data_IF_453064715629
#
_entry.id   IF_453064715629
#
_cell.length_a   1.000
_cell.length_b   1.000
_cell.length_c   1.000
_cell.angle_alpha   90.00
_cell.angle_beta   90.00
_cell.angle_gamma   90.00
#
_symmetry.space_group_name_H-M   'P 1'
#
loop_
_entity.id
_entity.type
_entity.pdbx_description
1 polymer ?
#
# COMPACT_ATOMS: atom_id res chain seq x y z
N UNK A 1 0.08 8.01 5.13
CA UNK A 1 -1.50 7.89 4.60
C UNK A 1 -2.33 7.41 6.21
N UNK A 2 -3.91 8.11 5.86
CA UNK A 2 -4.42 7.86 6.67
C UNK A 2 -6.13 6.87 5.94
N UNK A 3 -6.40 6.35 7.22
CA UNK A 3 -7.71 5.63 6.63
C UNK A 3 -8.76 5.38 8.30
N UNK A 4 -9.90 5.17 8.30
CA UNK A 4 -10.51 4.97 9.75
C UNK A 4 -11.01 3.89 9.62
N UNK A 5 -10.43 2.97 10.78
CA UNK A 5 -10.69 1.49 11.47
C UNK A 5 -10.91 1.81 12.67
N UNK A 6 -12.29 1.18 12.98
CA UNK A 6 -12.84 0.38 14.88
C UNK A 6 -12.99 1.76 15.37
N UNK A 7 -13.58 2.79 14.20
CA UNK A 7 -13.68 4.49 15.02
C UNK A 7 -12.50 5.39 15.36
N UNK A 8 -10.82 4.81 14.81
CA UNK A 8 -10.10 5.39 15.15
C UNK A 8 -9.16 5.62 13.78
N UNK A 9 -8.73 7.04 13.60
CA UNK A 9 -8.05 7.75 12.57
C UNK A 9 -6.98 7.10 12.76
N UNK A 10 -6.72 6.12 11.56
CA UNK A 10 -4.95 5.31 11.50
C UNK A 10 -3.99 6.03 10.46
N UNK A 11 -2.87 5.99 11.20
CA UNK A 11 -2.01 7.11 10.28
C UNK A 11 -0.63 6.06 10.01
N UNK A 12 -0.46 5.34 8.64
CA UNK A 12 1.32 4.81 8.18
C UNK A 12 1.92 5.70 7.69
N UNK A 13 3.32 5.80 8.33
CA UNK A 13 4.90 6.38 7.89
C UNK A 13 5.64 5.16 7.43
N UNK A 14 6.52 6.13 6.98
CA UNK A 14 8.10 5.14 6.81
C UNK A 14 8.68 5.88 7.77
N UNK A 15 9.82 5.18 8.33
CA UNK A 15 10.25 5.71 9.32
C UNK A 15 11.98 6.15 8.68
N UNK A 16 13.31 6.95 9.51
CA UNK A 16 14.10 6.87 9.22
C UNK A 16 14.71 5.99 8.67
N UNK A 17 13.99 4.70 9.69
CA UNK A 17 15.21 3.49 9.37
C UNK A 17 14.49 2.43 8.31
N UNK A 18 13.52 2.90 7.25
CA UNK A 18 12.85 2.77 6.05
C UNK A 18 11.73 1.56 6.69
N UNK A 19 11.70 1.18 8.12
CA UNK A 19 10.35 0.83 8.40
C UNK A 19 9.27 1.17 8.34
N UNK A 20 7.93 0.52 8.37
CA UNK A 20 6.72 1.26 8.49
C UNK A 20 6.19 1.24 9.97
N UNK A 21 5.39 2.48 10.04
CA UNK A 21 5.07 2.93 11.39
C UNK A 21 3.71 3.20 11.51
N UNK A 22 2.77 2.48 12.27
CA UNK A 22 1.56 2.65 12.71
C UNK A 22 0.73 3.44 13.88
N UNK A 23 0.53 4.53 14.08
CA UNK A 23 0.02 5.35 14.81
C UNK A 23 -1.66 5.35 14.55
N UNK A 24 -2.49 5.64 15.94
CA UNK A 24 -3.98 6.01 15.66
C UNK A 24 -4.00 7.09 16.46
N UNK A 25 -4.96 7.54 16.59
CA UNK A 25 -6.03 9.05 17.20
C UNK A 25 -7.41 8.62 17.39
N UNK A 26 -8.21 8.91 18.41
CA UNK A 26 -9.23 8.66 18.45
C UNK A 26 -10.21 10.52 18.36
N UNK A 27 -9.26 11.18 18.58
CA UNK A 27 -9.58 12.43 18.24
C UNK A 27 -9.38 13.52 17.13
N UNK A 28 -8.61 12.57 16.26
CA UNK A 28 -7.86 13.37 14.83
C UNK A 28 -6.86 14.25 14.96
N UNK A 29 -6.03 14.66 16.74
CA UNK A 29 -5.52 15.13 16.62
C UNK A 29 -4.32 15.10 17.51
N UNK A 30 -4.35 14.09 18.43
CA UNK A 30 -3.21 12.98 19.28
C UNK A 30 -3.05 11.92 18.89
N UNK A 31 -1.68 11.69 18.07
CA UNK A 31 -1.49 10.17 17.93
C UNK A 31 -1.04 9.56 19.22
N UNK A 32 -1.24 8.03 19.37
CA UNK A 32 -0.48 7.04 19.80
C UNK A 32 0.79 6.97 19.66
N UNK A 33 1.89 6.17 20.52
CA UNK A 33 3.01 6.15 20.20
C UNK A 33 3.28 5.29 19.12
N UNK A 34 3.67 5.57 18.32
CA UNK A 34 4.10 4.69 16.75
C UNK A 34 4.67 3.20 17.29
N UNK A 35 3.97 2.01 16.65
CA UNK A 35 4.14 0.86 16.74
C UNK A 35 4.88 0.73 15.30
N UNK A 36 6.29 0.17 15.24
CA UNK A 36 6.85 -0.66 14.35
C UNK A 36 6.73 -1.52 14.19
N UNK A 37 6.36 -1.80 12.56
CA UNK A 37 6.08 -2.82 11.43
C UNK A 37 7.29 -3.61 11.26
N UNK A 38 8.19 -4.32 11.98
CA UNK A 38 9.11 -4.90 11.67
C UNK A 38 8.68 -5.95 10.13
N UNK A 39 8.32 -5.45 9.62
CA UNK A 39 8.28 -7.13 7.77
C UNK A 39 9.99 -7.43 7.38
N UNK A 40 10.03 -8.55 7.83
CA UNK A 40 11.42 -9.28 7.41
C UNK A 40 10.92 -8.63 5.72
N UNK A 41 12.24 -8.28 5.57
CA UNK A 41 12.94 -8.31 4.41
C UNK A 41 13.37 -9.82 4.11
N UNK A 42 12.44 -10.17 3.25
CA UNK A 42 12.55 -11.54 3.20
C UNK A 42 13.69 -12.43 3.48
N UNK A 43 13.84 -13.00 4.62
CA UNK A 43 14.94 -14.05 5.32
C UNK A 43 14.93 -15.44 4.92
N UNK A 44 14.76 -15.02 3.20
CA UNK A 44 15.30 -16.05 2.59
C UNK A 44 16.94 -15.14 2.31
N UNK A 45 18.18 -15.86 3.26
CA UNK A 45 19.53 -15.23 3.29
C UNK A 45 19.73 -14.80 1.81
N UNK A 46 19.63 -14.71 0.46
CA UNK A 46 19.98 -13.70 -0.40
C UNK A 46 19.61 -12.46 -0.72
N UNK A 47 19.23 -11.71 0.46
CA UNK A 47 18.79 -10.17 -0.11
C UNK A 47 19.20 -9.31 1.20
N UNK A 48 20.30 -9.85 1.53
CA UNK A 48 21.31 -8.95 2.56
C UNK A 48 21.99 -7.64 2.70
N UNK A 49 21.84 -6.71 1.42
CA UNK A 49 22.29 -5.70 1.16
C UNK A 49 21.25 -5.11 0.71
N UNK A 50 20.22 -4.72 0.27
CA UNK A 50 19.62 -4.29 -0.33
C UNK A 50 18.86 -2.72 0.24
N UNK A 51 19.21 -1.95 -0.45
CA UNK A 51 18.36 -0.21 -0.14
C UNK A 51 16.98 -0.55 -0.33
N UNK A 52 16.80 -0.28 1.26
CA UNK A 52 15.13 -0.39 0.69
C UNK A 52 14.45 1.00 0.55
N UNK A 53 14.40 1.24 -0.76
CA UNK A 53 13.64 2.14 -1.27
C UNK A 53 12.17 1.86 -0.72
N UNK A 54 11.26 2.97 0.17
CA UNK A 54 10.51 2.82 0.92
C UNK A 54 9.07 3.56 0.30
N UNK A 55 8.17 3.24 -0.82
CA UNK A 55 7.48 4.05 -0.81
C UNK A 55 6.50 4.42 0.22
N UNK A 56 6.18 6.03 0.16
CA UNK A 56 4.49 5.69 1.30
C UNK A 56 3.61 4.89 1.56
N UNK A 57 3.89 4.12 2.52
CA UNK A 57 2.22 3.34 2.75
C UNK A 57 1.32 4.03 2.44
N UNK A 58 0.34 2.82 1.95
CA UNK A 58 -1.50 3.13 1.60
C UNK A 58 -1.87 2.56 3.04
N UNK A 59 -2.98 3.20 2.92
CA UNK A 59 -4.05 2.29 4.26
C UNK A 59 -5.50 2.27 3.51
N UNK A 60 -5.83 1.48 3.90
CA UNK A 60 -7.36 1.06 3.41
C UNK A 60 -8.70 0.08 4.44
N UNK A 61 -9.62 0.84 4.49
CA UNK A 61 -10.48 -0.64 5.09
C UNK A 61 -11.34 -1.53 3.95
N UNK A 62 -11.33 -2.90 3.98
CA UNK A 62 -12.02 -3.85 3.40
C UNK A 62 -12.33 -4.54 4.47
N UNK A 63 -14.05 -5.56 4.20
CA UNK A 63 -14.36 -6.55 4.60
C UNK A 63 -13.93 -6.26 6.25
N UNK A 64 -14.27 -5.72 6.58
CA UNK A 64 -14.26 -5.34 8.51
C UNK A 64 -12.17 -5.71 9.13
N UNK A 65 -11.33 -5.03 7.66
CA UNK A 65 -9.71 -4.94 8.37
C UNK A 65 -9.53 -3.87 7.93
N UNK A 66 -8.49 -3.76 8.58
CA UNK A 66 -7.27 -2.54 8.03
C UNK A 66 -6.11 -2.69 7.21
N UNK A 67 -6.34 -2.57 5.93
CA UNK A 67 -5.35 -3.31 4.96
C UNK A 67 -4.03 -2.33 4.36
N UNK A 68 -2.73 -2.52 4.65
CA UNK A 68 -1.64 -1.80 4.39
C UNK A 68 -0.81 -2.11 3.38
N UNK A 69 -0.84 -1.09 2.24
CA UNK A 69 0.44 -1.75 1.28
C UNK A 69 1.84 -0.85 1.93
N UNK A 70 2.36 -1.61 1.56
CA UNK A 70 3.75 -1.12 1.57
C UNK A 70 4.71 -2.36 0.17
N UNK A 71 5.66 -0.71 0.18
CA UNK A 71 7.17 -1.51 -0.71
C UNK A 71 8.36 -1.95 0.14
N UNK A 72 8.63 -2.73 -0.88
CA UNK A 72 9.90 -3.53 -0.55
C UNK A 72 11.08 -3.83 -2.11
N UNK A 73 11.86 -3.33 -1.31
CA UNK A 73 13.44 -3.84 -2.61
C UNK A 73 14.03 -4.86 -2.73
N UNK A 74 13.61 -5.79 -3.38
CA UNK A 74 13.96 -7.19 -3.45
C UNK A 74 15.83 -7.37 -3.62
N UNK A 75 16.31 -6.13 -3.69
CA UNK A 75 17.88 -6.00 -4.24
C UNK A 75 17.93 -5.75 -5.64
N UNK A 76 19.05 -5.76 -6.21
CA UNK A 76 19.23 -5.29 -7.84
C UNK A 76 18.24 -5.84 -8.95
N UNK A 77 18.12 -7.23 -8.86
CA UNK A 77 17.66 -7.69 -9.80
C UNK A 77 15.95 -8.16 -9.78
N UNK A 78 15.43 -7.64 -8.49
CA UNK A 78 14.13 -8.32 -8.30
C UNK A 78 13.20 -6.74 -8.07
N UNK A 79 13.63 -5.72 -8.17
CA UNK A 79 12.93 -4.38 -8.40
C UNK A 79 11.93 -4.73 -6.73
N UNK A 80 11.18 -3.34 -7.25
CA UNK A 80 10.39 -2.81 -5.47
C UNK A 80 9.33 -3.24 -6.05
N UNK A 81 9.11 -4.41 -5.16
CA UNK A 81 7.39 -5.13 -4.80
C UNK A 81 6.97 -4.62 -4.15
N UNK A 82 5.18 -4.45 -4.56
CA UNK A 82 4.51 -3.96 -3.33
C UNK A 82 3.75 -5.46 -3.16
N UNK A 83 3.57 -4.93 -1.42
CA UNK A 83 2.91 -5.96 -0.19
C UNK A 83 1.90 -5.98 0.29
N UNK A 84 0.78 -6.34 0.74
CA UNK A 84 -0.67 -6.11 1.11
C UNK A 84 -0.47 -6.58 2.39
N UNK A 85 -0.97 -6.45 3.62
CA UNK A 85 -0.99 -7.27 4.73
C UNK A 85 -2.60 -6.94 5.29
N UNK A 86 -2.91 -7.18 6.01
CA UNK A 86 -4.15 -6.83 6.75
C UNK A 86 -4.31 -7.48 8.57
N UNK A 87 -5.04 -6.13 8.96
CA UNK A 87 -5.20 -6.55 10.49
C UNK A 87 -6.37 -6.29 10.99
N UNK A 88 -6.69 -7.21 11.84
CA UNK A 88 -7.94 -7.14 12.69
C UNK A 88 -8.12 -6.22 13.52
N UNK A 89 -6.98 -5.78 14.45
CA UNK A 89 -6.79 -4.57 15.74
C UNK A 89 -6.42 -3.24 15.13
N UNK A 90 -5.73 -3.23 13.82
CA UNK A 90 -5.15 -2.15 13.57
C UNK A 90 -3.78 -2.21 13.49
N UNK A 91 -2.87 -2.72 14.08
CA UNK A 91 -1.55 -2.70 14.87
C UNK A 91 -0.69 -3.29 14.70
N UNK A 92 -1.51 -5.40 14.81
CA UNK A 92 -0.89 -6.38 14.06
C UNK A 92 -1.15 -6.40 12.76
N UNK A 93 -0.35 -6.83 11.84
CA UNK A 93 -0.55 -6.77 10.57
C UNK A 93 -0.28 -8.02 10.09
N UNK A 94 -0.88 -9.16 9.17
CA UNK A 94 -0.58 -10.36 9.03
C UNK A 94 -0.81 -11.13 7.45
N UNK A 95 -0.93 -12.16 7.19
CA UNK A 95 -1.62 -12.83 5.67
C UNK A 95 -1.01 -12.02 4.62
N UNK A 96 -0.31 -11.61 4.45
CA UNK A 96 0.46 -11.01 3.36
C UNK A 96 0.48 -11.38 1.95
N UNK A 97 0.16 -10.58 0.96
CA UNK A 97 0.02 -10.92 -0.60
C UNK A 97 0.91 -10.32 -1.28
N UNK A 98 1.86 -10.30 -2.16
CA UNK A 98 2.48 -10.13 -3.23
C UNK A 98 1.73 -9.78 -4.01
N UNK A 99 1.85 -8.71 -4.63
CA UNK A 99 0.55 -8.17 -5.78
C UNK A 99 1.69 -8.39 -7.20
N UNK A 100 0.72 -8.82 -8.18
CA UNK A 100 1.63 -9.13 -9.31
C UNK A 100 2.12 -7.92 -10.19
N UNK A 101 3.50 -8.48 -11.08
CA UNK A 101 3.83 -7.52 -11.92
C UNK A 101 4.29 -5.88 -11.55
N UNK A 102 5.16 -6.09 -10.36
CA UNK A 102 5.67 -5.07 -9.74
C UNK A 102 7.47 -4.43 -9.46
N UNK A 103 8.03 -4.51 -10.43
CA UNK A 103 9.10 -4.47 -10.81
C UNK A 103 10.09 -3.00 -10.56
N UNK A 104 9.04 -2.29 -10.93
CA UNK A 104 9.68 -0.75 -10.63
C UNK A 104 8.58 0.30 -10.15
N UNK A 105 8.34 0.17 -9.54
CA UNK A 105 7.08 0.49 -8.55
C UNK A 105 7.58 1.90 -7.95
N UNK A 106 7.30 3.66 -8.61
CA UNK A 106 7.55 4.81 -8.00
C UNK A 106 6.42 5.12 -7.32
N UNK A 107 5.05 5.15 -7.18
CA UNK A 107 3.94 5.62 -6.58
C UNK A 107 2.76 4.43 -6.28
N UNK A 108 2.54 4.77 -5.47
CA UNK A 108 1.56 3.58 -4.67
C UNK A 108 0.22 4.68 -3.96
N UNK A 109 -1.42 4.21 -4.29
CA UNK A 109 -1.96 4.03 -3.66
C UNK A 109 -3.35 3.21 -3.48
N UNK A 110 -4.38 2.91 -2.16
CA UNK A 110 -5.25 2.11 -2.15
C UNK A 110 -6.44 2.32 -1.91
N UNK A 111 -7.63 1.64 -2.11
CA UNK A 111 -9.05 2.38 -1.84
C UNK A 111 -10.02 0.76 -2.07
N UNK A 112 -11.17 1.10 -1.44
CA UNK A 112 -12.05 0.03 -1.78
C UNK A 112 -13.24 1.39 -2.85
N UNK A 113 -13.52 0.11 -4.00
CA UNK A 113 -14.29 1.38 -4.68
C UNK A 113 -15.87 0.65 -4.11
N UNK A 114 -16.79 1.15 -4.81
CA UNK A 114 -18.58 1.53 -4.59
C UNK A 114 -18.92 0.12 -4.53
N UNK A 115 -18.09 -1.25 -5.49
CA UNK A 115 -18.28 -2.29 -5.52
C UNK A 115 -18.27 -3.02 -4.28
N UNK A 116 -17.42 -2.73 -3.56
CA UNK A 116 -16.82 -3.20 -2.51
C UNK A 116 -15.38 -4.03 -2.89
N UNK A 117 -14.57 -3.42 -3.72
CA UNK A 117 -13.64 -4.46 -4.00
C UNK A 117 -12.25 -2.94 -3.86
N UNK A 118 -11.33 -4.16 -3.55
CA UNK A 118 -10.18 -3.33 -2.64
C UNK A 118 -9.10 -3.10 -3.92
N UNK A 119 -9.16 -2.13 -4.33
CA UNK A 119 -7.79 -1.84 -4.89
C UNK A 119 -6.62 -0.84 -5.04
N UNK A 120 -5.67 -1.47 -5.59
CA UNK A 120 -4.22 -0.76 -5.31
C UNK A 120 -3.72 -0.04 -6.32
N UNK A 121 -3.77 0.70 -6.61
CA UNK A 121 -3.45 2.00 -8.29
C UNK A 121 -1.92 2.02 -7.82
N UNK A 122 -0.85 1.86 -8.57
CA UNK A 122 0.34 2.24 -8.42
C UNK A 122 1.22 2.25 -9.77
N UNK A 123 2.12 2.70 -10.44
CA UNK A 123 3.35 3.35 -11.55
C UNK A 123 3.95 2.29 -11.42
N UNK A 124 4.06 1.54 -12.35
CA UNK A 124 5.42 0.50 -12.66
C UNK A 124 5.66 0.61 -14.22
N UNK A 125 7.42 0.85 -14.38
CA UNK A 125 7.98 1.58 -15.68
C UNK A 125 7.21 2.58 -16.29
N UNK A 126 6.78 3.76 -15.81
CA UNK A 126 5.87 4.89 -16.10
C UNK A 126 4.70 4.17 -16.52
N UNK A 127 4.16 3.17 -16.03
CA UNK A 127 2.59 2.78 -16.57
C UNK A 127 1.90 2.64 -15.50
N UNK A 128 0.73 3.30 -15.29
CA UNK A 128 -0.50 3.18 -14.40
C UNK A 128 -0.96 1.90 -14.58
N UNK A 129 -1.02 1.11 -13.35
CA UNK A 129 -1.93 -0.01 -12.96
C UNK A 129 -2.55 -0.24 -11.66
N UNK A 130 -3.58 -0.84 -12.08
CA UNK A 130 -4.70 -0.78 -11.38
C UNK A 130 -4.78 -2.68 -10.93
N UNK A 131 -4.66 -2.69 -9.42
CA UNK A 131 -4.78 -4.19 -8.94
C UNK A 131 -6.07 -4.23 -7.82
N UNK A 132 -6.82 -5.37 -8.15
CA UNK A 132 -7.93 -5.30 -7.64
C UNK A 132 -8.25 -6.86 -7.72
N UNK A 133 -8.99 -6.90 -5.83
CA UNK A 133 -9.75 -7.97 -5.73
C UNK A 133 -10.60 -7.73 -5.02
N UNK A 134 -11.52 -8.79 -5.00
CA UNK A 134 -13.20 -9.21 -4.25
C UNK A 134 -12.99 -9.48 -2.90
N UNK A 135 -11.90 -10.35 -2.56
CA UNK A 135 -11.32 -11.41 -1.45
C UNK A 135 -10.55 -10.42 -0.89
N UNK A 136 -9.62 -9.39 -1.20
CA UNK A 136 -8.03 -9.16 0.05
C UNK A 136 -7.34 -10.78 -0.60
N UNK A 137 -7.45 -11.24 -1.47
CA UNK A 137 -6.12 -12.28 -1.23
C UNK A 137 -5.44 -12.57 -2.71
N UNK A 138 -6.58 -12.54 -3.80
CA UNK A 138 -6.46 -12.80 -5.13
C UNK A 138 -6.68 -11.97 -5.96
N UNK A 139 -5.52 -11.34 -6.90
CA UNK A 139 -5.78 -10.09 -7.29
C UNK A 139 -5.50 -10.37 -9.06
N UNK A 140 -5.78 -9.99 -9.62
CA UNK A 140 -6.04 -8.98 -11.13
C UNK A 140 -5.61 -7.47 -11.27
N UNK A 141 -5.21 -7.47 -12.84
CA UNK A 141 -4.12 -6.19 -12.77
C UNK A 141 -5.11 -5.53 -14.09
N UNK A 142 -5.05 -4.46 -14.23
CA UNK A 142 -5.53 -3.94 -15.62
C UNK A 142 -4.31 -2.61 -16.04
N UNK A 143 -4.30 -2.49 -16.84
CA UNK A 143 -3.48 -1.38 -17.45
C UNK A 143 -4.00 -0.07 -18.01
N UNK A 144 -3.99 1.02 -17.48
CA UNK A 144 -4.76 2.43 -17.82
C UNK A 144 -4.14 3.31 -18.31
N UNK A 145 -2.37 3.36 -18.48
CA UNK A 145 -1.83 3.77 -19.47
C UNK A 145 -0.31 4.06 -19.17
N UNK A 146 0.32 5.92 -19.39
CA UNK A 146 1.58 6.16 -18.95
C UNK A 146 0.65 7.17 -17.87
N UNK A 147 1.82 6.86 -16.47
CA UNK A 147 1.43 8.42 -16.02
C UNK A 147 2.70 8.11 -14.78
N UNK A 148 3.13 9.64 -14.24
CA UNK A 148 3.85 9.60 -13.07
C UNK A 148 3.41 9.58 -11.80
N UNK A 149 2.68 9.56 -11.19
CA UNK A 149 1.95 9.09 -10.04
C UNK A 149 0.40 8.29 -9.87
N UNK A 150 0.51 7.80 -9.38
CA UNK A 150 -1.07 7.00 -8.56
C UNK A 150 -1.90 7.69 -7.46
N UNK A 151 -2.70 8.56 -7.61
CA UNK A 151 -4.05 8.59 -6.20
C UNK A 151 -5.29 7.93 -6.57
N UNK A 152 -5.24 6.94 -5.87
CA UNK A 152 -7.06 6.49 -5.68
C UNK A 152 -7.91 7.52 -4.18
N UNK A 153 -8.86 8.11 -4.90
CA UNK A 153 -9.65 8.55 -3.59
C UNK A 153 -11.25 8.02 -3.53
N UNK A 154 -11.95 7.89 -2.76
CA UNK A 154 -13.53 7.24 -3.18
C UNK A 154 -14.20 7.98 -2.15
N UNK A 155 -15.65 8.50 -2.47
CA UNK A 155 -16.72 9.13 -2.04
C UNK A 155 -17.94 8.40 -2.51
N UNK A 156 -18.59 8.15 -1.48
CA UNK A 156 -19.65 7.16 -1.82
C UNK A 156 -19.54 6.32 -2.90
N UNK A 157 -20.10 6.36 -3.73
CA UNK A 157 -20.67 5.25 -4.96
C UNK A 157 -19.43 5.97 -6.12
N UNK A 158 -18.22 6.32 -5.78
CA UNK A 158 -17.62 6.90 -7.40
C UNK A 158 -16.14 6.42 -6.52
N UNK A 159 -15.23 6.25 -7.29
CA UNK A 159 -13.96 5.34 -7.18
C UNK A 159 -12.66 7.12 -8.10
N UNK A 160 -12.34 7.69 -7.39
CA UNK A 160 -11.28 8.55 -8.09
C UNK A 160 -9.79 8.14 -8.49
N UNK A 161 -9.84 8.11 -9.82
CA UNK A 161 -8.21 8.16 -9.90
C UNK A 161 -7.28 9.64 -10.46
N UNK A 162 -6.66 9.98 -9.53
CA UNK A 162 -5.68 10.91 -9.99
C UNK A 162 -4.19 10.67 -10.28
N UNK A 163 -3.79 10.79 -11.70
CA UNK A 163 -2.92 10.71 -11.67
C UNK A 163 -1.73 12.07 -12.92
N UNK A 164 -0.77 11.79 -12.79
CA UNK A 164 -0.01 12.98 -13.35
C UNK A 164 0.34 11.99 -15.14
N UNK A 165 -0.10 12.40 -16.10
CA UNK A 165 0.39 12.25 -17.09
C UNK A 165 1.89 12.64 -17.79
N UNK A 166 2.65 11.99 -17.94
CA UNK A 166 4.11 11.90 -18.73
C UNK A 166 3.73 12.65 -20.35
N UNK A 167 3.67 13.33 -20.90
CA UNK A 167 3.69 13.88 -22.17
C UNK A 167 4.89 13.14 -23.27
N UNK A 168 4.80 12.01 -24.33
CA UNK A 168 6.15 11.86 -24.75
C UNK A 168 6.72 13.04 -25.84
#
# INVERSE_FOLDING_TARGET
MLAVFDKLLYMACTGTNDYVFISSSGDGKTFSNPVELSYPCMTDGNYANGMCISLAPALGVFNGKLYLAYSYSGGADLGICIFLSSSTDGTSFGNTVTLPNNQLVSSMSLNVDALGILVVGYVNQDTLTLSSSSDGVNFTTATLGQGGQAALGGIGDLAFLAFTQTQS
#
